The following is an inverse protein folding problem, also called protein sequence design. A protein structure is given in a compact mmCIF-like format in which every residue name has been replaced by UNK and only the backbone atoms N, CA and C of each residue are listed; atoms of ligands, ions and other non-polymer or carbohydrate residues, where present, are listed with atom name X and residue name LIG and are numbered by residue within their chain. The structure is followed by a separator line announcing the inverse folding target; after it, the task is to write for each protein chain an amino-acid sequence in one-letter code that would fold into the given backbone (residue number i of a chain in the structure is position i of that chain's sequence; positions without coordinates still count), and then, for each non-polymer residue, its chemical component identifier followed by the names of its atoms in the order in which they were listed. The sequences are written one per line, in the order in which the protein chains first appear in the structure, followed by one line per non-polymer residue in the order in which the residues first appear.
data_IF_264246554892
#
_entry.id   IF_264246554892
#
_cell.length_a   1.000
_cell.length_b   1.000
_cell.length_c   1.000
_cell.angle_alpha   90.00
_cell.angle_beta   90.00
_cell.angle_gamma   90.00
#
_symmetry.space_group_name_H-M   'P 1'
#
loop_
_entity.id
_entity.type
_entity.pdbx_description
1 polymer ?
#
# COMPACT_ATOMS: atom_id res chain seq x y z
N UNK A 1 -4.46 9.11 5.94
CA UNK A 1 -5.16 8.54 5.99
C UNK A 1 -6.48 8.48 7.69
N UNK A 2 -5.81 8.54 8.56
CA UNK A 2 -6.53 8.39 9.49
C UNK A 2 -7.47 9.91 9.15
N UNK A 3 -7.28 10.96 9.22
CA UNK A 3 -7.87 11.76 8.74
C UNK A 3 -8.88 12.51 8.08
N UNK A 4 -8.92 11.61 6.83
CA UNK A 4 -9.46 11.14 5.72
C UNK A 4 -10.48 10.23 6.26
N UNK A 5 -10.71 9.42 6.62
CA UNK A 5 -11.25 7.99 7.05
C UNK A 5 -12.44 8.85 8.26
N UNK A 6 -11.36 9.82 8.97
CA UNK A 6 -12.41 10.64 10.17
C UNK A 6 -13.45 11.38 10.12
N UNK A 7 -13.44 11.38 8.67
CA UNK A 7 -14.48 12.37 7.54
C UNK A 7 -15.46 12.21 7.29
N UNK A 8 -16.97 12.34 8.00
CA UNK A 8 -18.05 11.55 7.26
C UNK A 8 -18.34 11.39 5.83
N UNK A 9 -18.15 12.81 5.37
CA UNK A 9 -18.84 13.23 3.95
C UNK A 9 -17.65 12.41 2.91
N UNK A 10 -16.01 12.51 3.45
CA UNK A 10 -14.98 11.28 2.81
C UNK A 10 -15.27 10.44 2.54
N UNK A 11 -15.61 9.49 3.80
CA UNK A 11 -16.07 7.93 3.77
C UNK A 11 -17.29 7.83 3.04
N UNK A 12 -18.32 8.79 3.07
CA UNK A 12 -19.71 8.30 1.88
C UNK A 12 -19.19 8.36 0.89
N UNK A 13 -18.36 9.70 0.33
CA UNK A 13 -18.10 9.71 -1.01
C UNK A 13 -17.25 8.95 -1.10
N UNK A 14 -16.45 7.96 -0.98
CA UNK A 14 -15.95 7.07 -1.36
C UNK A 14 -16.42 5.65 -1.36
N UNK A 15 -17.61 5.25 -0.81
CA UNK A 15 -18.24 4.39 -0.98
C UNK A 15 -17.70 2.68 -0.28
N UNK A 16 -16.85 3.47 0.46
CA UNK A 16 -16.62 2.33 1.27
C UNK A 16 -15.09 1.41 0.52
N UNK A 17 -14.91 1.88 -0.68
CA UNK A 17 -13.18 1.82 -0.48
C UNK A 17 -11.58 2.86 -1.16
N UNK A 18 -11.12 2.37 -0.93
CA UNK A 18 -9.71 3.70 -0.78
C UNK A 18 -8.81 3.03 -1.72
N UNK A 19 -8.34 3.70 -2.57
CA UNK A 19 -7.45 3.38 -3.98
C UNK A 19 -5.77 3.91 -2.61
N UNK A 20 -4.64 3.38 -2.60
CA UNK A 20 -3.50 3.86 -2.44
C UNK A 20 -2.27 3.73 -3.38
N UNK A 21 -1.75 4.27 -3.95
CA UNK A 21 -0.30 3.97 -4.78
C UNK A 21 0.30 4.11 -3.76
N UNK A 22 1.04 3.34 -4.10
CA UNK A 22 2.79 3.26 -3.53
C UNK A 22 4.10 2.74 -3.87
N UNK A 23 5.01 4.20 -4.36
CA UNK A 23 5.99 4.44 -5.22
C UNK A 23 7.56 3.86 -5.25
N UNK A 24 7.47 3.02 -5.46
CA UNK A 24 9.12 2.45 -5.08
C UNK A 24 10.44 3.36 -5.45
N UNK A 25 10.24 3.41 -6.89
CA UNK A 25 11.58 4.23 -7.17
C UNK A 25 11.43 5.75 -6.78
N UNK A 26 10.40 6.34 -6.50
CA UNK A 26 10.84 7.70 -6.22
C UNK A 26 11.35 7.63 -4.91
N UNK A 27 10.51 6.85 -3.99
CA UNK A 27 11.17 6.40 -2.56
C UNK A 27 12.64 5.89 -2.51
N UNK A 28 12.82 5.29 -3.07
CA UNK A 28 14.21 5.00 -3.60
C UNK A 28 15.64 6.02 -4.26
N UNK A 29 14.90 6.66 -4.70
CA UNK A 29 15.79 7.72 -4.89
C UNK A 29 16.22 9.05 -4.05
N UNK A 30 15.12 8.61 -2.78
CA UNK A 30 15.21 9.72 -1.61
C UNK A 30 16.09 9.37 -0.34
N UNK A 31 15.73 7.89 0.13
CA UNK A 31 16.38 7.47 0.81
C UNK A 31 17.71 5.87 0.44
N UNK A 32 17.31 5.81 -0.71
CA UNK A 32 18.03 4.55 -0.96
C UNK A 32 17.47 3.45 -0.82
N UNK A 33 17.43 2.12 -1.99
CA UNK A 33 16.56 1.26 -2.07
C UNK A 33 16.04 0.13 -0.54
N UNK A 34 17.15 0.29 0.06
CA UNK A 34 16.80 -0.75 1.04
C UNK A 34 15.98 0.19 2.30
N UNK A 35 16.21 1.26 2.53
CA UNK A 35 15.45 2.12 3.71
C UNK A 35 13.95 2.12 3.15
N UNK A 36 13.55 2.43 2.04
CA UNK A 36 12.85 2.51 0.83
C UNK A 36 11.78 1.37 0.94
N UNK A 37 12.52 0.28 0.72
CA UNK A 37 11.76 -1.00 0.88
C UNK A 37 11.32 -1.45 2.38
N UNK A 38 11.87 -1.10 3.38
CA UNK A 38 11.59 -1.27 4.72
C UNK A 38 10.48 -0.42 5.21
N UNK A 39 10.49 1.30 4.69
CA UNK A 39 9.45 1.87 5.26
C UNK A 39 8.11 1.70 4.40
N UNK A 40 8.23 1.30 2.85
CA UNK A 40 7.32 0.76 2.40
C UNK A 40 6.44 -0.01 2.67
N UNK A 41 7.27 -0.97 3.48
CA UNK A 41 6.44 -2.32 4.13
C UNK A 41 5.62 -2.08 5.72
N UNK A 42 6.73 -1.31 6.12
CA UNK A 42 6.15 -1.22 7.36
C UNK A 42 4.70 0.48 7.21
N UNK A 43 4.84 0.97 6.06
CA UNK A 43 3.69 1.60 5.40
C UNK A 43 1.91 0.90 5.00
N UNK A 44 2.69 0.13 4.84
CA UNK A 44 1.55 -0.78 4.14
C UNK A 44 0.63 -1.71 5.34
N UNK A 45 1.63 -1.88 6.62
CA UNK A 45 0.84 -2.73 7.40
C UNK A 45 0.02 -1.63 7.97
N UNK A 46 0.26 -0.66 8.47
CA UNK A 46 -0.04 0.80 9.10
C UNK A 46 -1.24 0.81 7.95
N UNK A 47 -1.23 0.90 6.85
CA UNK A 47 -2.51 1.23 6.07
C UNK A 47 -3.85 0.05 5.95
N UNK A 48 -3.17 -0.88 6.38
CA UNK A 48 -4.38 -2.06 6.35
C UNK A 48 -4.84 -1.92 7.48
N UNK A 49 -4.14 -1.53 9.10
CA UNK A 49 -4.67 -1.28 9.93
C UNK A 49 -5.54 -0.44 10.15
N UNK A 50 -5.69 1.20 9.35
CA UNK A 50 -6.54 1.89 9.46
C UNK A 50 -7.63 1.86 8.36
N UNK A 51 -7.57 0.63 7.10
CA UNK A 51 -8.57 0.18 6.54
C UNK A 51 -9.46 -0.30 7.30
N UNK A 52 -8.72 -1.48 7.93
CA UNK A 52 -9.82 -2.27 9.17
C UNK A 52 -10.44 -1.67 9.87
N UNK A 53 -9.90 -0.67 10.71
CA UNK A 53 -10.53 0.00 12.09
C UNK A 53 -11.54 0.46 11.53
N UNK A 54 -11.75 1.19 9.80
CA UNK A 54 -12.61 1.96 9.87
C UNK A 54 -13.82 1.42 8.64
N UNK A 55 -13.39 -0.29 8.31
CA UNK A 55 -14.65 -0.93 7.59
C UNK A 55 -14.18 -0.65 6.17
N UNK A 56 -13.02 -0.29 5.79
CA UNK A 56 -12.84 -0.19 4.44
C UNK A 56 -11.91 -0.61 3.40
N UNK A 57 -12.19 -1.39 2.30
CA UNK A 57 -11.43 -2.00 1.97
C UNK A 57 -10.33 -1.54 0.99
N UNK A 58 -9.21 -1.20 1.34
CA UNK A 58 -7.97 -1.20 1.07
C UNK A 58 -7.73 -1.62 -0.76
N UNK A 59 -7.21 -1.21 -1.76
CA UNK A 59 -6.96 -1.41 -2.84
C UNK A 59 -5.27 -0.82 -2.78
N UNK A 60 -3.83 -1.12 -2.83
CA UNK A 60 -2.66 -0.92 -3.13
C UNK A 60 -2.31 -0.97 -4.35
N UNK A 61 -2.20 0.32 -5.34
CA UNK A 61 -1.83 0.28 -6.48
C UNK A 61 -0.14 0.13 -6.06
N UNK A 62 0.72 -0.73 -6.81
CA UNK A 62 2.12 -0.68 -7.00
C UNK A 62 2.56 0.00 -8.12
N UNK A 63 3.10 1.30 -7.65
CA UNK A 63 3.96 1.94 -8.97
C UNK A 63 5.32 1.52 -9.63
N UNK A 64 5.99 1.98 -10.53
CA UNK A 64 6.79 1.22 -10.79
C UNK A 64 8.53 1.10 -10.14
N UNK A 65 9.01 0.10 -10.36
CA UNK A 65 10.74 -0.13 -9.63
C UNK A 65 9.98 -1.34 -8.47
N UNK A 66 9.32 -1.39 -8.39
CA UNK A 66 9.10 -2.62 -7.20
C UNK A 66 9.54 -3.95 -7.52
N UNK A 67 9.61 -5.15 -6.41
CA UNK A 67 10.16 -6.03 -7.00
C UNK A 67 9.02 -6.71 -7.69
N UNK A 68 7.76 -6.65 -7.67
CA UNK A 68 5.98 -6.94 -7.82
C UNK A 68 6.45 -6.56 -9.57
N UNK A 69 7.10 -5.37 -10.28
CA UNK A 69 7.36 -4.80 -11.22
C UNK A 69 8.34 -5.97 -12.37
N UNK A 70 8.47 -6.79 -11.67
CA UNK A 70 9.44 -7.74 -12.61
C UNK A 70 8.94 -8.90 -13.59
N UNK A 71 8.07 -8.97 -13.62
CA UNK A 71 7.02 -9.90 -14.39
C UNK A 71 7.67 -11.46 -13.81
N UNK A 72 6.97 -12.42 -14.58
CA UNK A 72 7.39 -14.29 -14.34
C UNK A 72 7.63 -14.69 -12.76
N UNK A 73 8.43 -15.48 -12.28
CA UNK A 73 8.47 -16.36 -11.18
C UNK A 73 8.94 -15.18 -9.97
N UNK A 74 10.12 -14.14 -10.27
CA UNK A 74 10.18 -13.57 -9.11
C UNK A 74 8.67 -12.42 -8.57
N UNK A 75 8.09 -12.36 -9.42
CA UNK A 75 6.47 -11.45 -9.54
C UNK A 75 5.77 -12.06 -8.36
N UNK A 76 5.80 -13.66 -8.64
CA UNK A 76 4.95 -14.47 -7.59
C UNK A 76 5.36 -14.24 -6.10
N UNK A 77 6.83 -14.25 -6.05
CA UNK A 77 7.90 -14.35 -4.52
C UNK A 77 6.90 -13.36 -3.72
N UNK A 78 7.41 -11.87 -4.92
CA UNK A 78 6.82 -10.39 -4.17
C UNK A 78 5.32 -10.38 -4.11
N UNK A 79 4.45 -10.81 -4.46
CA UNK A 79 3.35 -11.21 -4.22
C UNK A 79 2.97 -11.14 -2.85
N UNK A 80 3.56 -12.77 -2.51
CA UNK A 80 3.89 -13.47 -1.38
C UNK A 80 4.32 -12.79 -0.45
N UNK A 81 4.82 -12.20 -0.44
CA UNK A 81 6.04 -11.21 0.56
C UNK A 81 5.12 -9.84 0.84
N UNK A 82 3.94 -9.43 0.73
CA UNK A 82 3.38 -8.15 0.95
C UNK A 82 2.98 -8.47 2.31
N UNK A 83 2.79 -7.61 3.24
CA UNK A 83 2.29 -7.62 4.25
C UNK A 83 1.11 -8.36 4.43
N UNK A 84 0.28 -9.14 5.24
CA UNK A 84 -0.91 -9.38 5.35
C UNK A 84 -2.15 -8.57 5.10
N UNK A 85 -3.05 -9.25 4.50
CA UNK A 85 -4.22 -8.17 4.39
C UNK A 85 -4.00 -7.27 2.93
N UNK A 86 -2.89 -6.90 2.60
CA UNK A 86 -2.55 -5.99 1.64
C UNK A 86 -3.30 -6.02 0.13
N UNK A 87 -3.62 -7.75 0.21
CA UNK A 87 -4.25 -8.43 -1.01
C UNK A 87 -5.32 -9.29 -0.28
N UNK A 88 -6.83 -8.90 -0.98
CA UNK A 88 -7.79 -9.60 -0.47
C UNK A 88 -8.56 -9.77 -1.66
#
# INVERSE_FOLDING_TARGET
MTTLLSNDWYRAHINGVQECMIGYSDSGKDAGRLAAAWALYETQEKLVAVATEYGIKLILFHGRGGTVGRGGGPTHMAIRSQPSGTIN
#
